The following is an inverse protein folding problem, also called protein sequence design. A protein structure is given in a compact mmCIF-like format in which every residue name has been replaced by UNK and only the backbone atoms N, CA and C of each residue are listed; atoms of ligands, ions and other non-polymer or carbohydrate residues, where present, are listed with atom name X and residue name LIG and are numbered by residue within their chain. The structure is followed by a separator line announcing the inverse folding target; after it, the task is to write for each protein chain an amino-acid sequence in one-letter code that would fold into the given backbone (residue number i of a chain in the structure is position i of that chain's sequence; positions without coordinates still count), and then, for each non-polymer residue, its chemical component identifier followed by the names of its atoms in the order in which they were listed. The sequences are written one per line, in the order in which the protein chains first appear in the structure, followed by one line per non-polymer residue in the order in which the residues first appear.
data_IF_733030362471
#
_entry.id   IF_733030362471
#
_cell.length_a   1.000
_cell.length_b   1.000
_cell.length_c   1.000
_cell.angle_alpha   90.00
_cell.angle_beta   90.00
_cell.angle_gamma   90.00
#
_symmetry.space_group_name_H-M   'P 1'
#
loop_
_entity.id
_entity.type
_entity.pdbx_description
1 polymer ?
#
# COMPACT_ATOMS: atom_id res chain seq x y z
N UNK A 1 -9.62 15.80 -9.41
CA UNK A 1 -8.39 15.21 -10.42
C UNK A 1 -8.92 14.26 -11.22
N UNK A 2 -7.47 13.85 -12.62
CA UNK A 2 -8.02 13.10 -13.30
C UNK A 2 -6.59 11.96 -12.92
N UNK A 3 -6.91 10.63 -13.33
CA UNK A 3 -5.67 9.73 -13.14
C UNK A 3 -5.63 9.46 -14.28
N UNK A 4 -4.60 9.16 -15.36
CA UNK A 4 -4.04 7.95 -16.32
C UNK A 4 -3.35 7.12 -16.00
N UNK A 5 -3.78 5.46 -16.41
CA UNK A 5 -3.14 4.34 -16.28
C UNK A 5 -2.95 4.04 -17.54
N UNK A 6 -3.10 4.37 -18.78
CA UNK A 6 -2.68 3.54 -19.62
C UNK A 6 -0.81 3.14 -19.66
N UNK A 7 0.15 3.63 -18.92
CA UNK A 7 1.24 3.09 -18.80
C UNK A 7 1.38 2.04 -17.48
N UNK A 8 0.35 1.80 -17.02
CA UNK A 8 0.53 1.05 -15.46
C UNK A 8 0.01 -0.54 -16.32
N UNK A 9 0.53 -1.12 -15.75
CA UNK A 9 0.39 -2.60 -15.75
C UNK A 9 -1.25 -3.10 -15.31
N UNK A 10 -0.96 -2.54 -13.95
CA UNK A 10 -2.40 -2.31 -13.12
C UNK A 10 -3.23 -1.16 -13.21
N UNK A 11 -4.34 -1.49 -13.66
CA UNK A 11 -5.15 -0.10 -14.14
C UNK A 11 -5.87 0.09 -12.67
N UNK A 12 -6.39 1.76 -12.88
CA UNK A 12 -7.25 1.99 -12.07
C UNK A 12 -8.56 1.00 -11.09
N UNK A 13 -8.71 0.13 -10.13
CA UNK A 13 -9.69 -0.33 -10.03
C UNK A 13 -9.77 -0.26 -8.50
N UNK A 14 -11.17 -0.57 -8.36
CA UNK A 14 -11.86 -0.68 -6.95
C UNK A 14 -11.58 -0.38 -5.52
N UNK A 15 -10.00 -1.65 -5.54
CA UNK A 15 -9.71 -1.92 -4.80
C UNK A 15 -8.58 -0.47 -3.91
N UNK A 16 -8.29 -0.10 -5.16
CA UNK A 16 -7.22 1.20 -4.83
C UNK A 16 -8.01 2.56 -4.32
N UNK A 17 -9.18 2.77 -4.98
CA UNK A 17 -10.43 3.66 -4.59
C UNK A 17 -11.16 3.67 -3.39
N UNK A 18 -11.31 2.08 -3.25
CA UNK A 18 -11.44 1.74 -1.19
C UNK A 18 -10.72 2.05 -0.67
N UNK A 19 -8.99 1.81 -0.47
CA UNK A 19 -8.30 2.30 0.07
C UNK A 19 -8.02 3.56 0.16
N UNK A 20 -7.85 4.71 -0.69
CA UNK A 20 -7.65 5.59 -0.70
C UNK A 20 -8.76 6.33 0.11
N UNK A 21 -10.06 6.01 -0.05
CA UNK A 21 -11.35 6.22 0.89
C UNK A 21 -11.38 6.26 2.03
N UNK A 22 -10.83 4.76 2.34
CA UNK A 22 -11.19 4.24 3.95
C UNK A 22 -9.68 4.46 4.42
N UNK A 23 -8.75 4.72 4.40
CA UNK A 23 -7.67 5.24 5.18
C UNK A 23 -7.55 6.08 6.14
N UNK A 24 -7.01 6.23 7.57
CA UNK A 24 -7.03 7.28 8.16
C UNK A 24 -6.31 8.16 7.90
N UNK A 25 -6.20 9.12 7.52
CA UNK A 25 -4.95 10.27 7.52
C UNK A 25 -5.34 11.55 8.58
N UNK A 26 -6.37 11.65 9.75
CA UNK A 26 -6.59 12.66 10.13
C UNK A 26 -5.42 12.97 11.18
N UNK A 27 -5.39 14.00 11.54
CA UNK A 27 -3.70 14.39 11.51
C UNK A 27 -2.51 13.94 11.78
N UNK A 28 -2.51 13.26 10.29
CA UNK A 28 -1.43 12.99 9.53
C UNK A 28 -0.39 13.99 8.74
N UNK A 29 0.71 13.75 9.46
CA UNK A 29 1.44 14.97 8.68
C UNK A 29 2.84 14.31 7.69
N UNK A 30 3.04 12.81 7.97
CA UNK A 30 3.94 12.09 6.66
C UNK A 30 3.20 10.75 6.48
N UNK A 31 2.97 10.85 5.55
CA UNK A 31 1.91 9.47 4.72
C UNK A 31 2.92 8.91 3.43
N UNK A 32 2.99 7.41 3.73
CA UNK A 32 3.72 6.39 2.82
C UNK A 32 3.12 5.51 1.74
N UNK A 33 2.83 5.98 0.61
CA UNK A 33 2.02 4.99 -0.50
C UNK A 33 3.05 3.75 -0.66
N UNK A 34 2.64 2.89 -0.18
CA UNK A 34 3.84 1.74 -1.41
C UNK A 34 3.02 1.04 -1.89
N UNK A 35 3.35 0.69 -3.13
CA UNK A 35 3.14 -0.02 -4.33
C UNK A 35 2.09 1.38 -5.30
N UNK A 36 2.51 2.59 -5.16
CA UNK A 36 1.65 3.95 -5.54
C UNK A 36 0.90 3.18 -7.25
N UNK A 37 1.50 2.59 -7.86
CA UNK A 37 1.46 2.48 -9.37
C UNK A 37 0.96 3.80 -10.09
N UNK A 38 -0.09 3.83 -10.29
CA UNK A 38 -0.99 4.95 -11.06
C UNK A 38 -0.93 6.39 -10.08
N UNK A 39 -0.44 6.42 -8.41
CA UNK A 39 -0.49 7.18 -8.05
C UNK A 39 -1.95 7.90 -7.34
N UNK A 40 -3.16 7.07 -7.80
CA UNK A 40 -4.49 7.38 -7.57
C UNK A 40 -4.32 7.42 -6.01
N UNK A 41 -3.81 6.62 -5.09
CA UNK A 41 -4.00 6.17 -3.47
C UNK A 41 -3.04 7.93 -2.83
N UNK A 42 -2.05 7.71 -3.58
CA UNK A 42 -1.68 9.26 -2.73
C UNK A 42 -1.93 10.29 -3.21
N UNK A 43 -2.49 10.79 -4.33
CA UNK A 43 -3.72 11.63 -4.82
C UNK A 43 -4.81 11.80 -3.75
N UNK A 44 -5.52 10.69 -3.74
CA UNK A 44 -6.99 10.56 -2.33
C UNK A 44 -6.56 11.01 -1.25
N UNK A 45 -5.58 10.58 -0.80
CA UNK A 45 -4.63 10.71 0.26
C UNK A 45 -4.31 12.13 0.61
N UNK A 46 -3.27 13.02 -0.44
CA UNK A 46 -3.68 14.32 -0.58
C UNK A 46 -4.55 15.33 -0.55
N UNK A 47 -5.77 14.50 -0.70
CA UNK A 47 -7.09 15.46 -0.85
C UNK A 47 -7.56 15.52 0.31
N UNK A 48 -7.95 14.09 1.03
CA UNK A 48 -8.12 14.30 2.28
C UNK A 48 -7.17 14.45 3.96
N UNK A 49 -5.77 14.53 3.31
CA UNK A 49 -4.96 14.92 4.13
C UNK A 49 -5.31 15.96 5.06
N UNK A 50 -4.10 16.67 5.69
CA UNK A 50 -3.93 18.76 6.30
C UNK A 50 -3.13 18.96 5.11
N UNK A 51 -2.75 20.36 4.81
CA UNK A 51 -2.74 20.94 3.95
C UNK A 51 -1.25 21.05 4.05
N UNK A 52 -0.16 20.64 5.14
CA UNK A 52 1.06 20.36 5.63
C UNK A 52 1.41 19.55 5.32
N UNK A 53 0.50 18.34 4.85
CA UNK A 53 0.45 16.64 4.55
C UNK A 53 1.82 16.41 3.62
N UNK A 54 2.76 15.59 4.14
CA UNK A 54 3.19 15.68 2.78
C UNK A 54 3.86 13.93 2.68
N UNK A 55 3.29 13.46 1.19
CA UNK A 55 3.05 12.07 0.84
C UNK A 55 4.30 11.70 -0.14
N UNK A 56 5.03 10.50 0.35
CA UNK A 56 5.97 9.67 -0.37
C UNK A 56 5.02 8.82 -0.91
N UNK A 57 5.36 8.04 -2.16
CA UNK A 57 4.75 7.29 -3.06
C UNK A 57 5.80 6.77 -3.58
N UNK A 58 5.75 5.32 -3.20
CA UNK A 58 6.86 4.59 -3.93
C UNK A 58 6.56 3.68 -4.87
N UNK A 59 7.18 3.18 -6.24
CA UNK A 59 6.61 2.45 -6.74
C UNK A 59 7.66 2.03 -7.63
N UNK A 60 8.33 0.47 -7.83
CA UNK A 60 9.14 -0.53 -8.08
C UNK A 60 9.13 -0.26 -10.09
N UNK A 61 7.96 -0.14 -10.60
CA UNK A 61 8.03 0.05 -11.77
C UNK A 61 8.38 1.16 -12.87
N UNK A 62 9.75 1.42 -13.55
CA UNK A 62 9.74 3.00 -13.94
C UNK A 62 8.78 3.34 -14.57
N UNK A 63 7.52 2.32 -15.34
CA UNK A 63 6.60 3.19 -16.61
C UNK A 63 5.32 3.30 -15.50
N UNK A 64 5.70 2.93 -14.38
CA UNK A 64 3.96 2.97 -13.31
C UNK A 64 4.72 4.92 -12.58
N UNK A 65 5.93 4.58 -12.21
CA UNK A 65 6.74 5.52 -11.46
C UNK A 65 6.61 6.90 -12.45
N UNK A 66 6.57 6.71 -13.64
CA UNK A 66 6.58 8.04 -14.93
C UNK A 66 5.08 8.47 -14.91
N UNK A 67 4.23 7.16 -15.02
CA UNK A 67 2.50 7.93 -15.02
C UNK A 67 2.21 8.26 -13.64
N UNK A 68 3.01 8.22 -12.31
CA UNK A 68 2.55 8.48 -10.84
C UNK A 68 2.95 10.20 -11.59
N UNK A 69 4.28 10.17 -11.41
CA UNK A 69 4.63 11.64 -11.76
C UNK A 69 4.12 12.79 -12.14
N UNK A 70 3.20 11.76 -13.71
CA UNK A 70 3.00 12.69 -14.48
C UNK A 70 1.05 13.04 -14.13
N UNK A 71 0.74 12.13 -13.44
CA UNK A 71 -0.74 12.40 -12.89
C UNK A 71 -0.71 13.32 -11.42
N UNK A 72 0.48 12.80 -10.44
CA UNK A 72 0.91 13.79 -9.69
C UNK A 72 1.33 15.58 -10.32
N UNK A 73 2.25 15.58 -10.97
CA UNK A 73 2.19 17.45 -11.75
C UNK A 73 1.21 17.97 -11.83
N UNK A 74 0.09 17.15 -12.71
CA UNK A 74 -1.10 17.73 -12.97
C UNK A 74 -2.50 17.99 -11.65
N UNK A 75 -1.54 17.44 -10.60
CA UNK A 75 -2.87 17.85 -9.96
C UNK A 75 -2.65 18.92 -8.88
N UNK A 76 -3.66 19.32 -8.12
CA UNK A 76 -3.56 20.70 -7.32
C UNK A 76 -2.10 20.29 -6.05
N UNK A 77 -2.20 19.26 -6.04
CA UNK A 77 -1.27 18.54 -4.99
C UNK A 77 0.66 18.11 -5.04
N UNK A 78 0.53 18.59 -6.34
CA UNK A 78 2.16 18.57 -6.92
C UNK A 78 3.02 18.48 -6.21
N UNK A 79 3.28 19.52 -5.07
CA UNK A 79 4.11 20.33 -4.28
C UNK A 79 3.48 19.44 -2.32
N UNK A 80 3.13 18.51 -2.81
CA UNK A 80 3.06 17.81 -1.24
C UNK A 80 3.53 16.51 -1.40
N UNK A 81 3.19 15.98 -2.81
CA UNK A 81 3.47 14.13 -3.05
C UNK A 81 5.01 14.28 -3.90
N UNK A 82 5.53 13.23 -3.58
CA UNK A 82 6.71 13.00 -4.00
C UNK A 82 7.01 11.08 -4.50
N UNK A 83 7.27 11.38 -5.74
CA UNK A 83 7.26 10.44 -6.28
C UNK A 83 8.53 9.64 -6.36
N UNK A 84 9.13 8.30 -5.91
CA UNK A 84 9.97 7.55 -5.66
C UNK A 84 10.36 6.48 -6.28
N UNK A 85 10.93 6.27 -7.41
CA UNK A 85 11.27 5.17 -7.92
C UNK A 85 12.39 4.23 -7.30
N UNK A 86 11.65 3.47 -6.35
CA UNK A 86 12.29 2.65 -5.49
C UNK A 86 11.93 1.59 -4.88
N UNK A 87 12.64 0.14 -5.21
CA UNK A 87 12.13 -0.73 -4.55
C UNK A 87 11.85 -0.81 -2.73
N UNK A 88 10.36 -0.73 -2.10
CA UNK A 88 10.24 -0.70 -1.18
C UNK A 88 11.11 -1.72 0.21
N UNK A 89 11.90 -2.61 -0.25
CA UNK A 89 13.15 -3.73 0.27
C UNK A 89 14.18 -2.78 0.92
N UNK A 90 14.19 -1.79 0.02
CA UNK A 90 15.32 -1.05 0.29
C UNK A 90 15.75 0.62 0.70
N UNK A 91 13.94 0.46 0.73
CA UNK A 91 13.74 2.23 1.11
C UNK A 91 14.09 2.45 2.34
N UNK A 92 14.53 3.62 2.76
CA UNK A 92 14.89 4.05 4.10
C UNK A 92 14.26 5.15 4.26
N UNK A 93 13.94 5.64 5.02
CA UNK A 93 13.74 7.08 5.68
C UNK A 93 14.09 7.65 7.17
N UNK A 94 14.88 8.83 7.20
CA UNK A 94 15.01 9.86 8.52
C UNK A 94 14.29 9.50 9.66
N UNK A 95 12.73 9.77 9.10
CA UNK A 95 12.20 10.05 9.80
C UNK A 95 10.45 9.30 9.68
N UNK A 96 10.19 8.69 10.59
CA UNK A 96 8.89 8.09 10.42
C UNK A 96 7.60 8.69 9.62
N UNK A 97 6.55 7.72 9.77
CA UNK A 97 5.65 8.09 9.41
C UNK A 97 4.29 7.55 9.84
N UNK A 98 3.37 9.08 9.94
CA UNK A 98 2.34 8.65 10.57
C UNK A 98 1.53 7.73 9.92
N UNK A 99 1.38 7.59 8.65
CA UNK A 99 -0.01 6.66 8.03
C UNK A 99 1.29 6.31 6.79
N UNK A 100 0.99 5.37 6.86
CA UNK A 100 1.23 3.87 5.84
C UNK A 100 0.16 3.10 5.21
N UNK A 101 0.16 3.10 3.47
CA UNK A 101 -0.84 2.16 2.82
C UNK A 101 -0.26 1.47 2.22
N UNK A 102 -0.72 0.56 1.44
CA UNK A 102 -0.64 -0.81 0.59
C UNK A 102 -1.41 -0.90 -0.18
N UNK A 103 -1.72 -0.98 -1.35
CA UNK A 103 -2.66 -2.44 -2.00
C UNK A 103 -1.52 -3.00 -3.37
N UNK A 104 -0.81 -4.00 -1.90
CA UNK A 104 0.64 -4.51 -2.95
C UNK A 104 -0.56 -5.61 -4.20
N UNK A 105 0.61 -6.03 -5.03
CA UNK A 105 -0.37 -7.18 -5.82
C UNK A 105 -0.59 -8.50 -5.50
N UNK A 106 -1.42 -9.25 -5.56
CA UNK A 106 -1.18 -10.49 -4.60
C UNK A 106 -0.46 -11.49 -4.78
N UNK A 107 0.38 -11.43 -3.30
CA UNK A 107 1.38 -12.40 -3.14
C UNK A 107 0.69 -14.09 -3.22
N UNK A 108 0.58 -15.10 -4.44
CA UNK A 108 0.55 -15.67 -4.73
C UNK A 108 1.31 -17.15 -3.95
N UNK A 109 1.05 -17.87 -3.27
CA UNK A 109 1.65 -18.81 -2.08
C UNK A 109 2.92 -18.51 -0.94
N UNK A 110 3.36 -16.87 -0.76
CA UNK A 110 4.06 -16.65 -0.08
C UNK A 110 4.07 -17.40 1.61
N UNK A 111 3.03 -17.91 2.09
CA UNK A 111 3.03 -18.74 3.24
C UNK A 111 2.54 -19.73 3.39
N UNK A 112 2.73 -21.02 2.70
CA UNK A 112 2.21 -22.23 2.65
C UNK A 112 3.12 -22.92 1.22
N UNK A 113 4.04 -23.48 0.62
CA UNK A 113 4.14 -24.00 -0.01
C UNK A 113 5.56 -25.73 0.53
N UNK A 114 4.71 -26.63 0.51
CA UNK A 114 5.58 -27.97 1.08
C UNK A 114 6.54 -27.95 0.34
N UNK A 115 7.20 -27.30 -0.25
CA UNK A 115 8.22 -27.73 -1.85
C UNK A 115 9.23 -26.58 -1.40
N UNK A 116 9.76 -26.60 -0.09
CA UNK A 116 10.74 -24.85 0.32
C UNK A 116 11.71 -25.17 -0.77
N UNK A 117 12.18 -25.85 -1.70
CA UNK A 117 13.68 -25.53 -2.55
C UNK A 117 13.59 -25.12 -3.69
N UNK A 118 12.02 -24.91 -4.40
CA UNK A 118 11.63 -24.02 -5.87
C UNK A 118 10.76 -22.82 -5.09
N UNK A 119 10.15 -22.69 -4.03
CA UNK A 119 10.13 -21.66 -3.68
C UNK A 119 11.08 -20.65 -3.50
N UNK A 120 12.05 -21.07 -2.53
CA UNK A 120 13.32 -20.46 -2.02
C UNK A 120 14.21 -19.45 -3.12
N UNK A 121 14.53 -20.29 -4.46
CA UNK A 121 14.67 -19.28 -5.64
C UNK A 121 14.31 -18.70 -6.32
N UNK A 122 13.05 -18.26 -6.61
CA UNK A 122 12.08 -17.10 -7.10
C UNK A 122 11.73 -16.46 -6.09
N UNK A 123 12.22 -16.38 -4.67
CA UNK A 123 11.37 -15.69 -3.87
C UNK A 123 12.48 -14.50 -2.84
N UNK A 124 13.71 -14.85 -3.05
CA UNK A 124 14.77 -14.08 -2.46
C UNK A 124 14.62 -12.66 -2.81
N UNK A 125 13.72 -11.88 -3.75
CA UNK A 125 13.87 -10.68 -4.33
C UNK A 125 12.09 -9.86 -4.75
N UNK A 126 11.24 -10.95 -4.00
CA UNK A 126 9.89 -10.46 -4.55
C UNK A 126 9.26 -9.80 -3.00
N UNK A 127 8.50 -8.68 -3.03
CA UNK A 127 7.83 -8.39 -2.03
C UNK A 127 6.86 -9.10 -1.47
N UNK A 128 7.41 -9.85 0.09
CA UNK A 128 6.11 -10.63 0.70
C UNK A 128 5.45 -9.79 1.86
N UNK A 129 4.50 -10.98 2.21
CA UNK A 129 3.54 -10.00 3.27
C UNK A 129 4.44 -9.84 4.70
N UNK A 130 5.59 -11.01 4.78
CA UNK A 130 6.52 -10.77 6.02
C UNK A 130 6.97 -9.73 5.71
N UNK A 131 7.97 -9.23 4.75
CA UNK A 131 8.93 -8.30 4.31
C UNK A 131 8.31 -7.14 4.46
N UNK A 132 6.97 -7.33 3.91
CA UNK A 132 6.17 -6.16 3.83
C UNK A 132 5.73 -5.28 5.51
N UNK A 133 5.14 -6.29 5.76
CA UNK A 133 4.98 -5.96 7.43
C UNK A 133 6.26 -5.76 8.27
N UNK A 134 7.57 -6.48 8.33
CA UNK A 134 8.73 -5.79 8.67
C UNK A 134 9.38 -4.47 8.34
N UNK A 135 8.57 -3.78 7.17
CA UNK A 135 9.13 -2.91 6.64
C UNK A 135 8.51 -1.40 7.01
N UNK A 136 6.99 -2.02 6.96
CA UNK A 136 6.07 -1.07 7.82
C UNK A 136 6.31 -0.63 9.82
N UNK A 137 6.42 -1.79 9.77
CA UNK A 137 6.76 -1.55 11.23
C UNK A 137 8.55 -1.03 11.65
N UNK A 138 9.42 -1.32 11.01
CA UNK A 138 10.49 -0.11 11.02
C UNK A 138 10.10 1.00 10.65
N UNK A 139 9.11 1.16 9.76
CA UNK A 139 8.95 3.25 9.22
C UNK A 139 7.51 3.75 9.97
N UNK A 140 6.86 2.98 10.55
CA UNK A 140 5.62 2.93 11.09
C UNK A 140 6.07 3.96 12.24
N UNK A 141 5.72 5.23 12.63
CA UNK A 141 5.32 5.74 14.26
C UNK A 141 4.52 5.13 15.05
N UNK A 142 4.80 5.25 16.39
CA UNK A 142 4.25 3.77 17.50
C UNK A 142 2.91 4.22 17.50
N UNK A 143 2.64 5.02 17.55
CA UNK A 143 1.22 5.45 16.92
C UNK A 143 0.50 5.66 15.89
N UNK A 144 1.16 5.65 14.77
CA UNK A 144 0.99 5.29 12.92
C UNK A 144 -0.12 4.27 12.71
N UNK A 145 -0.90 4.64 11.58
CA UNK A 145 -1.42 3.76 11.47
C UNK A 145 -0.94 2.98 9.63
N UNK A 146 -1.12 1.85 9.90
CA UNK A 146 -0.65 1.03 8.96
C UNK A 146 -2.34 0.63 7.91
N UNK A 147 -2.47 0.95 6.75
CA UNK A 147 -3.71 0.45 5.46
C UNK A 147 -3.26 -0.50 4.66
N UNK A 148 -4.08 -1.77 4.64
CA UNK A 148 -3.50 -2.35 3.86
C UNK A 148 -4.86 -2.94 2.99
N UNK A 149 -4.89 -3.62 1.43
CA UNK A 149 -6.16 -3.80 0.96
C UNK A 149 -5.55 -5.55 0.71
N UNK A 150 -6.31 -6.45 0.80
CA UNK A 150 -5.84 -7.94 0.77
C UNK A 150 -7.09 -9.06 0.27
N UNK A 151 -6.62 -9.73 0.07
CA UNK A 151 -7.91 -11.33 -0.23
C UNK A 151 -8.47 -11.67 0.95
N UNK A 152 -9.35 -11.95 1.22
CA UNK A 152 -10.11 -12.41 2.37
C UNK A 152 -9.44 -13.38 2.94
N UNK A 153 -9.14 -14.87 1.72
CA UNK A 153 -8.37 -15.97 2.26
C UNK A 153 -7.28 -15.97 3.01
N UNK A 154 -6.37 -15.46 3.10
CA UNK A 154 -5.27 -14.49 3.05
C UNK A 154 -5.21 -13.83 4.91
N UNK A 155 -6.29 -12.91 4.74
CA UNK A 155 -6.30 -12.00 5.92
C UNK A 155 -5.77 -12.70 7.61
N UNK A 156 -6.36 -13.63 7.59
CA UNK A 156 -6.36 -14.05 9.47
C UNK A 156 -4.58 -14.50 9.13
N UNK A 157 -3.83 -15.48 8.12
CA UNK A 157 -2.77 -15.34 8.46
C UNK A 157 -1.65 -14.01 8.27
N UNK A 158 -2.42 -12.70 7.70
CA UNK A 158 -1.51 -11.65 7.54
C UNK A 158 -1.70 -11.11 8.85
N UNK A 159 -2.93 -11.10 9.62
CA UNK A 159 -3.09 -10.41 10.78
C UNK A 159 -2.17 -11.38 11.72
N UNK A 160 -2.06 -12.55 11.78
CA UNK A 160 -1.21 -13.21 12.63
C UNK A 160 0.24 -12.62 12.64
N UNK A 161 1.16 -12.71 11.28
CA UNK A 161 2.21 -12.49 10.99
C UNK A 161 2.42 -11.06 11.67
N UNK A 162 1.10 -9.95 11.20
CA UNK A 162 1.48 -8.87 11.76
C UNK A 162 1.76 -8.54 13.15
N UNK A 163 1.09 -9.59 13.94
CA UNK A 163 1.69 -9.35 15.08
C UNK A 163 2.75 -9.59 15.87
N UNK A 164 3.34 -10.43 15.34
CA UNK A 164 5.46 -10.55 15.46
C UNK A 164 5.89 -9.19 15.49
N UNK A 165 5.42 -8.19 14.49
CA UNK A 165 5.86 -6.77 14.25
C UNK A 165 5.21 -5.99 14.98
N UNK A 166 4.49 -6.68 15.97
CA UNK A 166 3.43 -5.72 17.06
C UNK A 166 2.85 -4.81 16.24
N UNK A 167 2.16 -4.97 15.38
CA UNK A 167 0.82 -4.31 14.34
C UNK A 167 -0.40 -5.06 14.82
N UNK A 168 -1.20 -4.64 15.22
CA UNK A 168 -2.74 -5.14 15.52
C UNK A 168 -3.33 -4.65 14.89
N UNK A 169 -4.43 -5.15 14.05
CA UNK A 169 -5.63 -4.76 13.22
C UNK A 169 -6.68 -4.06 14.85
N UNK A 170 -6.95 -2.97 14.34
CA UNK A 170 -7.99 -2.09 15.33
C UNK A 170 -9.15 -1.80 14.48
N UNK A 171 -9.08 -2.02 12.96
CA UNK A 171 -10.28 -1.66 11.97
C UNK A 171 -10.38 -2.97 11.12
N UNK A 172 -11.15 -3.27 10.41
CA UNK A 172 -11.74 -3.89 9.34
C UNK A 172 -12.77 -3.83 8.55
N UNK A 173 -12.93 -3.95 6.79
CA UNK A 173 -13.90 -3.67 6.09
C UNK A 173 -13.81 -4.78 5.44
N UNK A 174 -15.31 -5.43 5.16
CA UNK A 174 -15.38 -6.87 4.14
C UNK A 174 -15.80 -5.83 2.85
N UNK A 175 -15.23 -6.35 1.38
CA UNK A 175 -16.08 -6.05 0.47
C UNK A 175 -16.41 -7.10 -0.17
N UNK A 176 -17.91 -6.72 0.05
CA UNK A 176 -18.83 -7.51 -1.11
C UNK A 176 -18.88 -7.14 -2.57
N UNK A 177 -18.77 -7.70 -3.38
CA UNK A 177 -19.01 -7.10 -4.63
C UNK A 177 -20.57 -7.56 -5.02
N UNK A 178 -20.91 -8.98 -4.94
CA UNK A 178 -22.69 -8.86 -5.24
C UNK A 178 -23.38 -8.96 -3.99
N UNK A 179 -24.68 -8.28 -3.96
CA UNK A 179 -25.18 -8.78 -2.97
C UNK A 179 -25.78 -9.95 -2.67
N UNK A 180 -25.73 -10.47 -1.12
CA UNK A 180 -25.56 -12.31 -0.43
C UNK A 180 -24.41 -13.00 -0.63
N UNK A 181 -23.38 -12.18 -1.10
CA UNK A 181 -22.29 -13.01 -1.79
C UNK A 181 -20.99 -12.98 -0.12
N UNK A 182 -20.11 -13.68 -0.48
CA UNK A 182 -18.86 -13.38 -0.07
C UNK A 182 -18.05 -12.56 -0.26
N UNK A 183 -17.29 -11.71 1.10
CA UNK A 183 -16.48 -11.25 1.19
C UNK A 183 -14.91 -11.61 0.30
N UNK A 184 -14.23 -10.86 -0.71
CA UNK A 184 -13.69 -10.94 -1.57
C UNK A 184 -12.15 -10.62 -1.26
N UNK A 185 -12.71 -9.38 -0.91
CA UNK A 185 -11.38 -8.60 0.11
C UNK A 185 -11.59 -7.91 1.29
N UNK A 186 -10.91 -7.74 1.67
CA UNK A 186 -10.66 -7.02 3.07
C UNK A 186 -9.79 -5.61 3.53
N UNK A 187 -10.04 -4.75 4.03
CA UNK A 187 -9.07 -3.72 4.51
C UNK A 187 -8.67 -3.37 6.17
N UNK A 188 -7.75 -3.61 6.18
CA UNK A 188 -7.24 -3.97 7.29
C UNK A 188 -6.43 -2.69 8.23
#
# INVERSE_FOLDING_TARGET
FTVWHDKCAMKVGTDGVLLGAWASVQGAHRILDIGTGTGLVALMLAQRSLPDANIVALEIDEAAAGQAKENVARSPWKDRIEVVKQDFLFYQSPDKFDVIVSNPPYFVDSLSCPDQQRSMARHNDSLTYEKLLKGVADLLKKEGTFTIVIPTDVADRVKTAASEYHLYATRQLNVITKPGGTPKRMLI
#
